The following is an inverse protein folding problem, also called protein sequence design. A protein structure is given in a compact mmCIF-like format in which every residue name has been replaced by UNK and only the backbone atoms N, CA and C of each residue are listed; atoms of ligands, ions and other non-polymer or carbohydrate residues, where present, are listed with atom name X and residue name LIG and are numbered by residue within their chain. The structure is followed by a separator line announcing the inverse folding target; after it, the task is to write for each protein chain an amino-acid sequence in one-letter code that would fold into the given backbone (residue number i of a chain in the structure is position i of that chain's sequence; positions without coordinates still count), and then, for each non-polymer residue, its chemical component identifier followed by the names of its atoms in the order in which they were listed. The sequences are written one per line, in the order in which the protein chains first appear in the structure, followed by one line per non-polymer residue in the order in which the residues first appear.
data_IF_723300231729
#
_entry.id   IF_723300231729
#
_cell.length_a   1.000
_cell.length_b   1.000
_cell.length_c   1.000
_cell.angle_alpha   90.00
_cell.angle_beta   90.00
_cell.angle_gamma   90.00
#
_symmetry.space_group_name_H-M   'P 1'
#
loop_
_entity.id
_entity.type
_entity.pdbx_description
1 polymer ?
#
# COMPACT_ATOMS: atom_id res chain seq x y z
N UNK A 1 -6.16 7.66 14.63
CA UNK A 1 -6.37 5.81 14.63
C UNK A 1 -5.38 5.86 13.55
N UNK A 2 -4.61 4.65 13.33
CA UNK A 2 -3.21 4.34 12.87
C UNK A 2 -3.03 3.01 11.92
N UNK A 3 -2.77 2.55 10.83
CA UNK A 3 -2.66 1.35 9.80
C UNK A 3 -1.13 1.27 9.26
N UNK A 4 -1.05 0.17 8.87
CA UNK A 4 0.38 0.34 8.19
C UNK A 4 -0.29 -1.16 7.45
N UNK A 5 0.64 -1.27 6.04
CA UNK A 5 0.89 -2.00 5.02
C UNK A 5 2.16 -2.14 4.55
N UNK A 6 3.07 -3.81 4.37
CA UNK A 6 4.17 -3.94 4.16
C UNK A 6 3.70 -4.32 2.74
N UNK A 7 4.35 -4.05 1.58
CA UNK A 7 4.52 -4.24 0.30
C UNK A 7 5.37 -5.11 -0.04
N UNK A 8 5.07 -5.95 0.10
CA UNK A 8 6.37 -7.42 -0.26
C UNK A 8 5.66 -7.89 -1.77
N UNK A 9 7.07 -7.42 -2.51
CA UNK A 9 7.13 -8.52 -4.06
C UNK A 9 8.75 -9.04 -4.34
N UNK A 10 8.58 -9.34 -5.45
CA UNK A 10 10.17 -10.31 -5.60
C UNK A 10 11.23 -9.04 -5.30
N UNK A 11 11.37 -8.28 -6.40
CA UNK A 11 12.34 -6.76 -5.77
C UNK A 11 12.01 -5.78 -5.50
N UNK A 12 10.52 -5.45 -5.81
CA UNK A 12 9.94 -3.62 -5.49
C UNK A 12 9.61 -4.31 -3.46
N UNK A 13 9.99 -3.61 -2.35
CA UNK A 13 9.37 -3.56 -0.95
C UNK A 13 8.80 -2.35 -0.59
N UNK A 14 8.36 -2.58 0.14
CA UNK A 14 7.97 -0.65 0.95
C UNK A 14 7.31 -0.90 1.94
N UNK A 15 7.36 0.14 2.80
CA UNK A 15 5.81 0.34 3.76
C UNK A 15 5.14 1.40 3.85
N UNK A 16 3.91 1.20 3.81
CA UNK A 16 2.86 2.27 4.11
C UNK A 16 2.63 2.62 5.56
N UNK A 17 2.31 3.64 6.04
CA UNK A 17 1.94 4.18 7.04
C UNK A 17 0.50 4.94 6.73
N UNK A 18 -0.68 4.75 7.36
CA UNK A 18 -2.01 5.66 7.37
C UNK A 18 -2.15 5.76 8.83
N UNK A 19 -2.54 7.19 9.21
CA UNK A 19 -3.21 8.01 9.75
C UNK A 19 -4.29 8.95 9.85
N UNK A 20 -5.28 8.74 10.68
CA UNK A 20 -6.41 9.54 10.42
C UNK A 20 -6.64 9.80 11.84
N UNK A 21 -6.46 11.42 12.10
CA UNK A 21 -7.22 11.98 13.48
C UNK A 21 -8.39 12.07 13.98
N UNK A 22 -9.40 12.41 13.23
CA UNK A 22 -10.31 12.67 13.56
C UNK A 22 -11.16 10.94 12.72
N UNK A 23 -12.80 10.31 13.10
CA UNK A 23 -12.98 9.34 13.08
C UNK A 23 -13.68 9.77 11.46
N UNK A 24 -14.24 11.02 11.09
CA UNK A 24 -14.41 11.09 9.52
C UNK A 24 -13.99 11.98 9.06
N UNK A 25 -12.70 12.52 9.66
CA UNK A 25 -11.34 13.10 8.88
C UNK A 25 -10.58 12.37 7.70
N UNK A 26 -9.38 13.47 7.10
CA UNK A 26 -8.85 12.77 5.78
C UNK A 26 -7.75 11.94 6.69
N UNK A 27 -7.92 10.90 5.71
CA UNK A 27 -6.57 9.99 6.15
C UNK A 27 -5.14 9.93 5.31
N UNK A 28 -4.53 10.27 5.96
CA UNK A 28 -2.78 11.06 5.82
C UNK A 28 -1.82 9.96 5.60
N UNK A 29 -1.61 9.84 4.23
CA UNK A 29 -0.45 8.07 3.58
C UNK A 29 0.83 8.86 3.37
N UNK A 30 1.80 8.53 4.02
CA UNK A 30 3.25 8.13 4.30
C UNK A 30 3.72 6.55 4.00
N UNK A 31 5.07 7.01 3.40
CA UNK A 31 5.65 5.77 3.50
C UNK A 31 6.78 5.92 2.51
N UNK A 32 7.70 4.62 2.28
CA UNK A 32 8.83 4.24 1.27
C UNK A 32 8.73 2.88 0.56
N UNK A 33 9.59 3.20 -0.75
CA UNK A 33 9.20 2.19 -1.23
C UNK A 33 10.40 2.54 -2.32
N UNK A 34 11.18 0.78 -2.06
CA UNK A 34 13.06 1.15 -2.24
C UNK A 34 12.85 -0.13 -3.75
N UNK A 35 13.46 0.36 -4.89
CA UNK A 35 13.71 -0.44 -5.96
C UNK A 35 12.82 -0.44 -7.13
N UNK A 36 12.15 0.90 -6.94
CA UNK A 36 11.14 1.14 -7.90
C UNK A 36 12.07 1.58 -9.41
N UNK A 37 11.55 0.74 -10.31
CA UNK A 37 12.14 1.69 -11.73
C UNK A 37 11.83 3.73 -11.76
N UNK A 38 12.53 3.91 -12.55
CA UNK A 38 12.60 5.42 -12.24
C UNK A 38 10.91 5.77 -13.59
N UNK A 39 10.26 6.90 -12.80
CA UNK A 39 8.99 7.29 -13.36
C UNK A 39 8.12 7.16 -12.36
N UNK A 40 7.27 7.52 -13.23
CA UNK A 40 5.86 7.79 -11.85
C UNK A 40 5.00 6.16 -12.08
N UNK A 41 4.62 5.65 -10.43
CA UNK A 41 3.97 4.47 -11.03
C UNK A 41 2.21 4.63 -10.11
N UNK A 42 1.49 3.63 -10.68
CA UNK A 42 0.04 3.85 -9.84
C UNK A 42 0.19 3.03 -8.87
N UNK A 43 -0.55 3.95 -8.00
CA UNK A 43 -0.84 3.09 -6.50
C UNK A 43 -2.27 3.37 -6.06
N UNK A 44 -2.66 2.01 -5.57
CA UNK A 44 -4.03 1.72 -5.67
C UNK A 44 -4.59 1.03 -3.87
N UNK A 45 -5.41 0.89 -3.77
CA UNK A 45 -6.21 0.53 -3.19
C UNK A 45 -6.92 -0.75 -2.93
N UNK A 46 -6.74 -2.39 -3.24
CA UNK A 46 -7.58 -3.16 -4.13
C UNK A 46 -8.32 -3.83 -2.94
N UNK A 47 -9.89 -4.06 -3.36
CA UNK A 47 -10.81 -4.85 -2.76
C UNK A 47 -10.65 -5.78 -1.63
N UNK A 48 -9.27 -6.89 -2.17
CA UNK A 48 -9.89 -8.06 -0.67
C UNK A 48 -7.79 -7.89 -0.31
N UNK A 49 -7.65 -8.01 0.35
CA UNK A 49 -6.30 -8.13 1.27
C UNK A 49 -5.85 -9.76 0.94
N UNK A 50 -6.09 -10.50 0.03
CA UNK A 50 -6.03 -11.92 -0.33
C UNK A 50 -4.81 -11.89 -0.77
N UNK A 51 -3.53 -12.29 -0.53
CA UNK A 51 -2.05 -12.64 -1.35
C UNK A 51 -2.10 -13.68 -1.32
N UNK A 52 -2.82 -14.84 -1.54
CA UNK A 52 -2.52 -15.89 -1.73
C UNK A 52 -2.02 -16.75 -3.57
N UNK A 53 -2.64 -16.05 -4.10
CA UNK A 53 -1.86 -16.47 -5.59
C UNK A 53 -1.41 -15.08 -5.64
N UNK A 54 -0.35 -14.22 -4.92
CA UNK A 54 0.64 -13.11 -5.26
C UNK A 54 -0.43 -12.19 -5.29
N UNK A 55 -0.21 -10.97 -6.17
CA UNK A 55 -1.16 -9.60 -6.29
C UNK A 55 -2.03 -9.76 -6.99
N UNK A 56 -2.33 -11.13 -7.86
CA UNK A 56 -3.84 -11.91 -8.69
C UNK A 56 -4.75 -11.14 -7.86
N UNK A 57 -4.64 -12.20 -6.59
CA UNK A 57 -6.14 -12.65 -5.86
C UNK A 57 -6.10 -11.00 -5.08
N UNK A 58 -5.69 -9.94 -5.14
CA UNK A 58 -6.32 -8.77 -4.60
C UNK A 58 -7.56 -8.00 -5.18
N UNK A 59 -7.70 -8.44 -6.59
CA UNK A 59 -9.07 -8.21 -7.03
C UNK A 59 -8.72 -6.91 -7.71
N UNK A 60 -10.03 -5.85 -7.76
CA UNK A 60 -9.87 -4.45 -8.60
C UNK A 60 -9.71 -3.49 -7.52
#
# INVERSE_FOLDING_TARGET
MKAVCVLVGENVKGTIHFTQDDGDGPVTVTGEIENLSEGLQGFHIHEFGDKTNGCISAGA
#
